data_IF_161258886783
#
_entry.id   IF_161258886783
#
_cell.length_a   1.000
_cell.length_b   1.000
_cell.length_c   1.000
_cell.angle_alpha   90.00
_cell.angle_beta   90.00
_cell.angle_gamma   90.00
#
_symmetry.space_group_name_H-M   'P 1'
#
loop_
_entity.id
_entity.type
_entity.pdbx_description
1 polymer ?
#
# COMPACT_ATOMS: atom_id res chain seq x y z
N UNK A 1 -19.14 -2.28 5.85
CA UNK A 1 -18.16 -1.50 6.71
C UNK A 1 -16.37 -0.67 5.53
N UNK A 2 -15.81 -1.71 4.53
CA UNK A 2 -15.33 -1.24 3.91
C UNK A 2 -15.77 -0.75 2.75
N UNK A 3 -16.98 -0.59 2.07
CA UNK A 3 -17.22 0.20 1.36
C UNK A 3 -17.81 1.49 1.60
N UNK A 4 -18.35 1.43 2.97
CA UNK A 4 -18.77 2.65 3.67
C UNK A 4 -17.87 3.25 4.34
N UNK A 5 -16.62 3.13 4.28
CA UNK A 5 -15.47 4.10 4.91
C UNK A 5 -14.45 4.22 3.60
N UNK A 6 -14.21 3.56 2.74
CA UNK A 6 -13.27 3.51 1.47
C UNK A 6 -14.18 4.39 0.19
N UNK A 7 -15.05 4.15 0.19
CA UNK A 7 -15.89 4.36 -0.76
C UNK A 7 -16.85 5.55 -0.36
N UNK A 8 -18.10 5.38 0.31
CA UNK A 8 -19.08 6.32 0.40
C UNK A 8 -18.52 7.43 1.61
N UNK A 9 -18.24 7.17 2.90
CA UNK A 9 -17.11 8.86 2.96
C UNK A 9 -16.65 9.33 2.57
N UNK A 10 -15.40 8.74 1.95
CA UNK A 10 -14.54 9.41 1.03
C UNK A 10 -15.47 10.25 -0.07
N UNK A 11 -16.01 9.72 -0.89
CA UNK A 11 -16.90 10.69 -1.81
C UNK A 11 -17.63 11.81 -0.64
N UNK A 12 -18.36 11.85 0.27
CA UNK A 12 -19.04 12.99 0.84
C UNK A 12 -17.66 14.17 1.59
N UNK A 13 -16.34 13.57 1.82
CA UNK A 13 -15.10 14.44 2.18
C UNK A 13 -14.99 15.36 0.74
N UNK A 14 -14.77 13.94 -0.24
CA UNK A 14 -14.30 15.02 -1.30
C UNK A 14 -15.48 16.34 -2.23
N UNK A 15 -16.56 15.42 -1.75
CA UNK A 15 -17.40 16.94 -2.37
C UNK A 15 -17.37 18.24 -1.13
N UNK A 16 -17.36 17.54 -0.12
CA UNK A 16 -16.68 18.84 1.08
C UNK A 16 -15.99 19.34 0.91
N UNK A 17 -14.69 19.00 0.48
CA UNK A 17 -13.44 19.55 -0.07
C UNK A 17 -13.91 20.75 -1.34
N UNK A 18 -14.22 20.07 -2.48
CA UNK A 18 -14.64 20.52 -3.67
C UNK A 18 -15.66 21.83 -3.58
N UNK A 19 -16.52 22.12 -2.50
CA UNK A 19 -17.17 22.65 -2.53
C UNK A 19 -16.81 23.94 -1.25
N UNK A 20 -15.57 23.71 -1.01
CA UNK A 20 -15.16 24.74 -0.48
C UNK A 20 -13.02 25.43 -1.14
N UNK A 21 -12.81 24.94 -2.18
CA UNK A 21 -11.92 24.81 -3.09
C UNK A 21 -10.73 24.46 -1.81
N UNK A 22 -11.01 23.03 -1.00
CA UNK A 22 -9.97 22.87 -0.23
C UNK A 22 -9.24 21.44 -1.19
N UNK A 23 -7.77 21.45 -1.36
CA UNK A 23 -7.25 20.39 -1.96
C UNK A 23 -7.43 18.74 -0.94
N UNK A 24 -8.06 18.04 -2.07
CA UNK A 24 -7.86 16.63 -1.37
C UNK A 24 -7.06 15.72 -2.01
N UNK A 25 -5.69 15.32 -0.72
CA UNK A 25 -5.15 14.13 -1.28
C UNK A 25 -5.38 12.54 -0.57
N UNK A 26 -5.76 11.90 -0.99
CA UNK A 26 -6.29 10.22 -0.60
C UNK A 26 -5.42 9.18 -1.05
N UNK A 27 -5.95 8.14 -0.14
CA UNK A 27 -4.72 7.02 -0.09
C UNK A 27 -6.03 5.99 -0.58
N UNK A 28 -5.47 5.73 -1.94
CA UNK A 28 -5.42 4.90 -3.20
C UNK A 28 -4.54 3.23 -2.49
N UNK A 29 -4.72 2.22 -3.48
CA UNK A 29 -3.78 1.43 -3.10
C UNK A 29 -3.11 0.62 -4.47
N UNK A 30 -2.18 0.00 -4.26
CA UNK A 30 -1.17 -1.04 -5.16
C UNK A 30 -2.52 -2.24 -5.23
N UNK A 31 -3.77 -2.49 -4.38
CA UNK A 31 -4.21 -3.34 -4.57
C UNK A 31 -5.75 -3.48 -5.41
N UNK A 32 -5.60 -2.41 -5.81
CA UNK A 32 -6.62 -1.67 -7.20
C UNK A 32 -5.85 -2.70 -8.61
N UNK A 33 -5.03 -3.14 -8.58
CA UNK A 33 -3.65 -4.05 -9.15
C UNK A 33 -4.21 -5.47 -9.87
N UNK A 34 -4.67 -6.10 -8.37
CA UNK A 34 -4.75 -7.40 -8.05
C UNK A 34 -3.60 -8.59 -8.19
N UNK A 35 -3.82 -9.21 -8.84
CA UNK A 35 -2.33 -10.61 -9.75
C UNK A 35 -1.74 -10.02 -10.23
N UNK A 36 -1.85 -9.22 -10.71
CA UNK A 36 -0.73 -8.38 -12.04
C UNK A 36 0.81 -8.99 -11.39
N UNK A 37 1.69 -9.69 -12.19
CA UNK A 37 2.98 -9.48 -11.81
C UNK A 37 3.57 -8.57 -13.00
N UNK A 38 3.25 -7.41 -13.63
CA UNK A 38 3.66 -6.40 -14.53
C UNK A 38 3.04 -5.13 -14.66
N UNK A 39 3.31 -4.50 -15.53
CA UNK A 39 2.44 -3.21 -15.74
C UNK A 39 1.69 -2.84 -14.79
N UNK A 40 2.07 -2.48 -13.74
CA UNK A 40 1.41 -1.38 -12.64
C UNK A 40 1.39 0.05 -13.38
N UNK A 41 0.12 -0.04 -14.09
CA UNK A 41 -0.01 1.29 -14.91
C UNK A 41 -1.52 2.46 -14.80
N UNK A 42 -1.34 3.34 -13.68
CA UNK A 42 -2.25 4.11 -13.52
C UNK A 42 -3.28 4.49 -14.61
N UNK A 43 -3.95 3.27 -15.44
CA UNK A 43 -4.69 3.16 -16.64
C UNK A 43 -6.07 1.76 -15.96
N UNK A 44 -7.25 2.34 -16.71
CA UNK A 44 -8.35 1.00 -16.13
C UNK A 44 -8.23 0.19 -16.46
N UNK A 45 -7.39 -0.25 -17.62
CA UNK A 45 -7.30 -1.71 -18.21
C UNK A 45 -5.96 -2.68 -17.78
N UNK A 46 -5.47 -2.33 -16.52
CA UNK A 46 -4.56 -2.83 -15.58
C UNK A 46 -5.40 -3.40 -14.22
N UNK A 47 -6.42 -2.38 -14.32
CA UNK A 47 -6.90 -2.96 -12.72
C UNK A 47 -8.06 -4.09 -12.42
N UNK A 48 -7.48 -5.08 -11.83
CA UNK A 48 -8.37 -6.39 -11.54
C UNK A 48 -8.62 -6.55 -10.35
N UNK A 49 -8.81 -5.61 -9.07
CA UNK A 49 -8.72 -6.47 -7.42
C UNK A 49 -9.74 -7.50 -6.91
N UNK A 50 -8.61 -7.96 -6.42
CA UNK A 50 -8.70 -9.31 -6.04
C UNK A 50 -9.85 -9.35 -4.75
N UNK A 51 -9.90 -8.45 -4.18
CA UNK A 51 -11.13 -8.71 -2.61
C UNK A 51 -11.56 -7.31 -2.57
N UNK A 52 -12.29 -7.31 -1.86
CA UNK A 52 -13.49 -6.52 -1.14
C UNK A 52 -12.51 -4.94 -1.21
N UNK A 53 -11.04 -5.17 -0.44
CA UNK A 53 -10.56 -3.76 0.14
C UNK A 53 -10.18 -2.95 -1.17
N UNK A 54 -9.19 -3.99 -1.98
CA UNK A 54 -8.91 -3.34 -3.51
C UNK A 54 -9.98 -2.79 -4.10
N UNK A 55 -10.98 -3.40 -4.14
CA UNK A 55 -12.43 -3.16 -5.00
C UNK A 55 -12.76 -2.29 -4.45
N UNK A 56 -12.97 -1.56 -3.37
CA UNK A 56 -13.14 -0.43 -2.47
C UNK A 56 -12.75 0.80 -2.85
N UNK A 57 -11.45 0.41 -3.35
CA UNK A 57 -10.32 2.09 -3.39
C UNK A 57 -10.56 1.81 -5.23
N UNK A 58 -10.43 1.04 -5.95
CA UNK A 58 -10.73 0.97 -7.00
C UNK A 58 -11.80 1.58 -7.41
N UNK A 59 -13.22 1.73 -6.90
CA UNK A 59 -14.32 2.39 -7.06
C UNK A 59 -13.85 4.05 -6.97
N UNK A 60 -13.46 4.41 -5.83
CA UNK A 60 -13.15 5.43 -5.38
C UNK A 60 -12.38 6.11 -6.58
N UNK A 61 -11.23 5.57 -6.87
CA UNK A 61 -10.30 6.09 -8.46
C UNK A 61 -10.85 6.67 -9.44
N UNK A 62 -12.04 5.35 -9.33
CA UNK A 62 -13.05 5.34 -10.94
C UNK A 62 -14.37 6.88 -10.53
N UNK A 63 -14.59 6.65 -9.33
CA UNK A 63 -15.41 7.88 -9.14
C UNK A 63 -14.79 9.32 -9.36
N UNK A 64 -13.55 9.28 -8.74
CA UNK A 64 -12.26 10.55 -8.93
C UNK A 64 -11.90 10.78 -10.20
N UNK A 65 -11.63 9.68 -10.97
CA UNK A 65 -11.84 10.03 -12.88
C UNK A 65 -12.58 10.68 -13.55
N UNK A 66 -13.86 10.64 -13.01
CA UNK A 66 -15.01 11.08 -13.39
C UNK A 66 -14.94 12.40 -13.11
N UNK A 67 -14.86 12.58 -12.07
CA UNK A 67 -14.90 14.40 -11.23
C UNK A 67 -13.25 15.44 -11.66
N UNK A 68 -12.97 14.26 -12.08
CA UNK A 68 -11.19 15.13 -12.04
C UNK A 68 -11.20 16.37 -13.31
N UNK A 69 -11.57 16.24 -14.47
CA UNK A 69 -11.65 16.82 -15.25
C UNK A 69 -12.91 18.37 -15.04
N UNK A 70 -13.61 18.17 -14.12
CA UNK A 70 -14.38 19.25 -13.88
C UNK A 70 -14.17 19.84 -12.51
N UNK A 71 -13.01 19.82 -11.60
CA UNK A 71 -12.53 19.71 -10.64
C UNK A 71 -12.26 21.13 -10.52
N UNK A 72 -12.84 21.59 -9.32
CA UNK A 72 -12.07 23.45 -8.75
C UNK A 72 -11.06 23.41 -7.84
N UNK A 73 -10.59 22.39 -7.82
CA UNK A 73 -9.72 22.23 -6.53
C UNK A 73 -9.06 20.88 -6.47
N UNK A 74 -7.64 21.25 -6.17
CA UNK A 74 -6.54 19.69 -6.25
C UNK A 74 -7.21 18.50 -5.90
N UNK A 75 -7.24 17.50 -6.81
CA UNK A 75 -7.17 16.00 -6.03
C UNK A 75 -6.49 15.14 -6.62
N UNK A 76 -6.07 14.28 -5.49
CA UNK A 76 -4.49 13.21 -5.82
C UNK A 76 -4.74 12.10 -5.33
N UNK A 77 -4.98 11.01 -5.56
CA UNK A 77 -4.85 9.90 -5.07
C UNK A 77 -3.78 9.37 -5.15
N UNK A 78 -3.38 8.79 -4.59
CA UNK A 78 -1.94 7.69 -4.38
C UNK A 78 -2.27 6.25 -4.13
N UNK A 79 -1.63 5.70 -5.22
CA UNK A 79 -1.81 4.22 -5.15
C UNK A 79 -0.43 3.62 -3.95
N UNK A 80 -0.40 3.52 -3.08
CA UNK A 80 0.38 3.25 -1.80
C UNK A 80 0.77 1.38 -2.40
N UNK A 81 2.09 1.65 -2.20
CA UNK A 81 2.49 0.44 -2.42
C UNK A 81 2.61 -0.39 -1.22
N UNK A 82 3.65 -1.04 -0.38
CA UNK A 82 4.03 -1.55 0.87
C UNK A 82 5.08 -0.74 1.93
N UNK A 83 3.59 0.53 2.25
CA UNK A 83 4.57 1.46 3.33
C UNK A 83 5.00 0.70 4.31
N UNK A 84 6.28 1.03 5.09
CA UNK A 84 6.79 0.64 5.94
C UNK A 84 7.66 1.75 6.82
N UNK A 85 7.66 1.62 7.85
CA UNK A 85 8.43 2.54 8.78
C UNK A 85 7.90 2.59 10.43
N UNK A 86 8.42 3.60 11.38
CA UNK A 86 7.73 3.92 12.34
C UNK A 86 6.41 4.17 12.74
N UNK A 87 6.11 3.59 13.93
CA UNK A 87 4.73 3.89 14.58
C UNK A 87 3.53 3.21 13.88
N UNK A 88 3.69 1.79 13.41
CA UNK A 88 3.20 0.81 13.50
C UNK A 88 2.10 0.14 13.84
N UNK A 89 2.57 0.12 15.23
CA UNK A 89 1.96 -0.71 16.67
C UNK A 89 0.28 -0.16 16.58
N UNK A 90 -0.26 0.53 16.44
CA UNK A 90 -1.38 0.61 16.68
C UNK A 90 -2.14 -0.13 15.70
N UNK A 91 -1.73 -0.42 14.69
CA UNK A 91 -2.13 -1.60 13.37
C UNK A 91 -2.50 -2.67 13.55
N UNK A 92 -2.01 -3.45 14.80
CA UNK A 92 -2.08 -4.85 14.85
C UNK A 92 -1.32 -6.13 13.83
N UNK A 93 -2.20 -6.68 13.40
CA UNK A 93 -1.91 -7.93 12.54
C UNK A 93 -1.24 -7.21 10.84
N UNK A 94 -2.26 -5.85 11.35
CA UNK A 94 -2.16 -5.42 9.28
C UNK A 94 -0.63 -4.41 9.58
N UNK A 95 0.15 -4.14 10.44
CA UNK A 95 1.55 -3.74 10.38
C UNK A 95 2.16 -4.32 8.94
N UNK A 96 3.83 -3.53 8.74
CA UNK A 96 4.28 -4.07 8.06
C UNK A 96 5.39 -5.44 8.38
N UNK A 97 5.35 -6.16 7.48
CA UNK A 97 6.46 -7.12 7.91
C UNK A 97 7.73 -6.75 8.57
N UNK A 98 8.28 -5.58 8.10
CA UNK A 98 9.78 -5.23 8.74
C UNK A 98 9.04 -4.90 10.14
N UNK A 99 7.87 -4.58 10.63
CA UNK A 99 7.23 -4.17 12.01
C UNK A 99 6.58 -5.54 12.84
N UNK A 100 6.63 -5.99 12.35
CA UNK A 100 6.68 -7.88 12.49
C UNK A 100 7.74 -8.03 13.02
N UNK A 101 8.99 -8.35 12.18
CA UNK A 101 10.08 -9.10 12.23
C UNK A 101 11.27 -8.08 13.35
N UNK A 102 10.82 -7.00 13.04
CA UNK A 102 12.00 -5.90 13.91
C UNK A 102 10.85 -6.39 15.45
N UNK A 103 9.21 -6.48 15.94
CA UNK A 103 8.90 -6.65 17.12
C UNK A 103 9.26 -7.76 17.80
N UNK A 104 9.52 -8.99 16.77
CA UNK A 104 9.76 -10.65 17.04
C UNK A 104 11.11 -10.21 17.55
N UNK A 105 12.32 -9.61 16.83
CA UNK A 105 13.61 -10.00 17.29
C UNK A 105 13.72 -9.12 18.58
N UNK A 106 13.23 -7.93 18.74
CA UNK A 106 12.99 -7.01 20.11
C UNK A 106 12.24 -7.98 21.56
N UNK A 107 11.31 -8.88 21.31
CA UNK A 107 11.18 -9.83 22.48
C UNK A 107 11.42 -10.60 22.88
N UNK A 108 13.09 -10.90 21.63
CA UNK A 108 13.96 -12.09 22.14
C UNK A 108 13.04 -13.55 21.18
N UNK A 109 11.98 -13.18 20.16
CA UNK A 109 11.76 -14.55 19.26
C UNK A 109 12.26 -14.79 17.71
N UNK A 110 12.30 -15.89 17.81
CA UNK A 110 12.48 -15.80 16.12
C UNK A 110 11.39 -15.29 14.86
N UNK A 111 12.54 -14.29 14.08
CA UNK A 111 10.91 -13.81 13.04
C UNK A 111 10.97 -15.12 11.85
N UNK A 112 9.38 -15.19 11.98
CA UNK A 112 8.72 -15.80 11.29
C UNK A 112 8.61 -15.17 9.67
N UNK A 113 8.93 -16.31 8.72
CA UNK A 113 8.81 -16.16 7.42
C UNK A 113 7.63 -16.92 6.51
N UNK A 114 7.17 -17.34 5.81
CA UNK A 114 6.40 -18.44 4.97
C UNK A 114 7.35 -19.11 4.33
N UNK A 115 7.71 -20.01 4.45
CA UNK A 115 7.86 -21.22 2.64
C UNK A 115 7.24 -20.35 1.63
N UNK A 116 8.61 -20.16 1.22
CA UNK A 116 8.78 -19.41 -0.26
C UNK A 116 8.77 -18.03 -0.15
N UNK A 117 8.94 -17.09 1.09
CA UNK A 117 8.93 -16.00 0.68
C UNK A 117 10.16 -15.33 0.00
N UNK A 118 11.01 -16.26 -0.46
CA UNK A 118 11.71 -15.39 -1.43
C UNK A 118 11.27 -15.17 -2.91
N UNK A 119 10.65 -15.76 -3.12
CA UNK A 119 9.26 -15.40 -4.44
C UNK A 119 8.46 -14.81 -4.44
N UNK A 120 7.98 -13.95 -2.68
CA UNK A 120 6.82 -13.22 -2.51
C UNK A 120 8.01 -11.70 -2.59
N UNK A 121 7.62 -11.06 -3.61
CA UNK A 121 8.07 -9.69 -3.73
C UNK A 121 7.08 -8.41 -3.83
N UNK A 122 7.91 -7.67 -3.19
CA UNK A 122 6.88 -6.15 -2.80
C UNK A 122 7.68 -5.12 -2.95
N UNK A 123 7.45 -3.84 -3.58
CA UNK A 123 7.51 -2.66 -3.90
C UNK A 123 8.08 -2.34 -2.38
N UNK A 124 8.64 -1.70 -1.48
CA UNK A 124 8.99 -1.46 0.09
C UNK A 124 9.04 -0.31 -0.07
N UNK A 125 8.06 0.85 0.25
CA UNK A 125 8.51 2.59 0.37
C UNK A 125 8.40 2.75 1.99
N UNK A 126 9.62 3.52 2.06
CA UNK A 126 9.08 4.07 3.61
C UNK A 126 8.13 5.67 3.57
N UNK A 127 7.80 5.25 5.07
CA UNK A 127 6.55 6.44 5.57
C UNK A 127 7.16 7.70 5.27
N UNK A 128 8.30 8.00 5.48
CA UNK A 128 9.35 9.39 5.51
C UNK A 128 8.81 10.08 3.64
N UNK A 129 9.46 8.78 2.82
CA UNK A 129 9.16 9.43 1.52
C UNK A 129 8.01 9.42 1.25
N UNK A 130 7.08 8.52 1.70
CA UNK A 130 5.66 8.81 1.44
C UNK A 130 4.97 10.24 2.31
N UNK A 131 5.36 10.65 3.29
CA UNK A 131 5.07 11.83 3.24
C UNK A 131 5.95 13.34 2.66
N UNK A 132 6.94 13.13 2.69
CA UNK A 132 7.30 14.08 1.22
C UNK A 132 6.83 13.92 -0.13
N UNK A 133 6.53 13.23 -0.39
CA UNK A 133 5.60 12.75 -1.92
C UNK A 133 4.52 13.91 -1.68
N UNK A 134 3.77 13.13 -0.52
CA UNK A 134 2.66 14.00 -0.08
C UNK A 134 2.31 15.54 -0.14
N UNK A 135 3.76 15.66 0.83
CA UNK A 135 3.77 17.68 0.70
C UNK A 135 4.13 17.72 -0.79
N UNK A 136 4.85 17.28 -1.06
CA UNK A 136 5.63 17.93 -2.71
C UNK A 136 3.99 17.80 -3.76
N UNK A 137 3.31 17.62 -3.92
CA UNK A 137 2.35 17.05 -4.34
C UNK A 137 1.13 18.32 -3.71
N UNK A 138 1.00 18.33 -2.81
CA UNK A 138 -0.01 19.77 -2.07
C UNK A 138 0.78 21.13 -2.51
N UNK A 139 2.21 20.72 -2.57
CA UNK A 139 2.56 22.62 -2.60
C UNK A 139 2.81 22.76 -4.21
N UNK A 140 2.33 21.56 -4.53
CA UNK A 140 3.05 21.55 -6.83
C UNK A 140 1.39 21.73 -7.83
N UNK A 141 0.13 21.83 -6.92
CA UNK A 141 -1.08 22.07 -7.30
C UNK A 141 -1.45 20.88 -8.33
N UNK A 142 -0.62 19.47 -8.90
CA UNK A 142 -0.60 18.78 -9.23
C UNK A 142 -1.93 17.52 -8.95
N UNK A 143 -3.05 17.56 -9.78
CA UNK A 143 -4.18 16.32 -9.45
C UNK A 143 -3.74 15.36 -10.57
N UNK A 144 -4.50 14.23 -9.59
CA UNK A 144 -4.56 12.77 -10.83
C UNK A 144 -4.39 11.62 -9.74
N UNK A 145 -4.08 10.68 -10.25
CA UNK A 145 -4.34 8.95 -9.42
C UNK A 145 -3.29 8.47 -9.97
N UNK A 146 -1.70 8.30 -9.32
CA UNK A 146 -0.38 7.96 -9.04
C UNK A 146 0.17 7.01 -8.35
N UNK A 147 0.50 6.05 -8.74
CA UNK A 147 1.66 5.51 -8.08
C UNK A 147 2.70 6.04 -6.95
N UNK A 148 2.65 5.30 -6.03
CA UNK A 148 3.56 6.16 -4.93
C UNK A 148 4.17 4.52 -4.53
N UNK A 149 5.35 4.17 -4.78
CA UNK A 149 6.40 3.49 -4.50
C UNK A 149 7.59 3.53 -4.77
N UNK A 150 8.77 2.42 -4.67
CA UNK A 150 10.26 3.13 -4.87
C UNK A 150 10.47 2.71 -6.62
N UNK A 151 10.05 1.72 -7.87
CA UNK A 151 10.31 0.98 -8.61
C UNK A 151 10.99 0.17 -8.49
N UNK A 152 11.08 -0.55 -7.16
CA UNK A 152 12.00 -1.76 -6.60
C UNK A 152 11.37 -2.66 -6.25
N UNK A 153 10.92 -4.26 -6.26
CA UNK A 153 10.55 -5.57 -5.71
C UNK A 153 11.69 -6.14 -5.14
N UNK A 154 11.27 -5.68 -3.85
CA UNK A 154 11.98 -6.80 -2.74
C UNK A 154 11.61 -7.95 -2.07
N UNK A 155 12.31 -8.79 -2.00
CA UNK A 155 11.59 -10.21 -1.24
C UNK A 155 11.25 -9.85 -0.14
N UNK A 156 10.33 -10.77 0.30
CA UNK A 156 10.19 -11.07 2.27
C UNK A 156 11.58 -11.18 2.77
N UNK A 157 12.15 -12.29 2.14
CA UNK A 157 13.43 -12.86 2.70
C UNK A 157 15.00 -11.72 3.04
N UNK A 158 14.50 -10.42 1.65
CA UNK A 158 15.85 -9.85 1.89
C UNK A 158 15.35 -8.54 3.04
N UNK A 159 13.80 -8.39 3.38
CA UNK A 159 13.08 -7.41 4.15
C UNK A 159 13.93 -8.65 5.81
N UNK A 160 13.36 -9.25 5.97
CA UNK A 160 14.22 -10.26 7.30
C UNK A 160 15.91 -10.39 7.45
N UNK A 161 16.36 -10.50 6.29
CA UNK A 161 18.09 -10.30 6.18
C UNK A 161 18.52 -9.16 6.87
N UNK A 162 17.78 -8.03 6.05
CA UNK A 162 18.22 -6.84 6.79
C UNK A 162 18.11 -6.25 8.30
N UNK A 163 16.97 -7.16 8.55
CA UNK A 163 16.30 -7.14 10.24
C UNK A 163 17.12 -7.64 11.13
N UNK A 164 17.82 -8.76 10.46
CA UNK A 164 18.45 -9.77 11.30
C UNK A 164 19.90 -8.92 11.25
N UNK A 165 19.95 -8.46 10.23
CA UNK A 165 21.72 -7.87 10.11
C UNK A 165 21.71 -6.33 11.11
N UNK A 166 20.62 -5.89 10.97
CA UNK A 166 20.67 -4.73 11.90
C UNK A 166 20.94 -5.00 13.50
N UNK A 167 20.07 -5.81 13.58
CA UNK A 167 19.34 -6.45 15.43
C UNK A 167 20.88 -7.49 15.58
N UNK A 168 22.05 -8.18 14.36
CA UNK A 168 23.54 -8.69 14.79
C UNK A 168 22.84 -10.28 15.53
N UNK A 169 21.63 -10.58 15.98
CA UNK A 169 20.62 -11.57 16.37
C UNK A 169 20.11 -12.20 16.06
N UNK A 170 19.36 -13.78 15.85
CA UNK A 170 18.37 -14.56 15.75
C UNK A 170 18.37 -15.22 14.00
N UNK A 171 17.44 -16.06 14.06
CA UNK A 171 17.12 -17.01 12.63
C UNK A 171 15.88 -16.85 12.39
N UNK A 172 15.82 -16.74 11.13
CA UNK A 172 14.32 -17.15 10.51
C UNK A 172 13.99 -18.40 10.59
N UNK A 173 12.53 -18.67 11.46
CA UNK A 173 12.03 -19.34 11.19
C UNK A 173 10.90 -19.49 10.21
N UNK A 174 10.93 -20.66 9.14
CA UNK A 174 9.91 -21.04 8.16
C UNK A 174 9.06 -21.59 8.63
N UNK A 175 7.26 -20.96 8.71
CA UNK A 175 6.30 -21.87 8.60
C UNK A 175 5.40 -21.80 7.49
N UNK A 176 4.61 -22.83 7.23
CA UNK A 176 3.66 -23.46 6.12
C UNK A 176 2.97 -22.06 5.63
N UNK A 177 2.96 -22.00 4.19
CA UNK A 177 1.69 -20.91 3.62
C UNK A 177 0.65 -21.47 3.61
N UNK A 178 -0.09 -20.51 4.62
CA UNK A 178 -1.69 -20.33 4.64
C UNK A 178 -2.75 -20.91 3.19
N UNK A 179 -2.80 -21.99 3.35
CA UNK A 179 -4.09 -22.51 2.76
C UNK A 179 -5.45 -21.46 1.83
N UNK A 180 -5.39 -20.40 3.40
CA UNK A 180 -6.34 -19.31 3.28
C UNK A 180 -6.24 -18.46 2.20
N UNK A 181 -4.74 -18.42 2.17
CA UNK A 181 -4.08 -17.02 0.99
C UNK A 181 -3.88 -18.25 -0.06
N UNK A 182 -3.92 -18.70 -0.13
CA UNK A 182 -3.40 -19.21 -2.11
C UNK A 182 -4.73 -18.91 -2.82
N UNK A 183 -4.41 -18.20 -3.61
CA UNK A 183 -5.47 -17.87 -4.74
C UNK A 183 -5.52 -16.65 -4.88
N UNK A 184 -5.55 -16.04 -3.37
CA UNK A 184 -5.97 -14.34 -3.23
C UNK A 184 -4.58 -13.38 -2.63
N UNK A 185 -3.43 -14.03 -2.90
CA UNK A 185 -2.37 -13.34 -2.13
C UNK A 185 -1.52 -12.86 -3.47
N UNK A 186 -1.27 -11.71 -3.48
CA UNK A 186 -0.43 -10.57 -4.63
C UNK A 186 0.89 -11.25 -4.54
N UNK A 187 1.15 -12.01 -5.17
CA UNK A 187 3.00 -12.16 -5.06
C UNK A 187 3.89 -11.46 -5.54
N UNK A 188 3.58 -10.15 -5.80
CA UNK A 188 4.23 -9.55 -7.02
C UNK A 188 3.58 -8.20 -6.79
N UNK A 189 4.52 -7.24 -6.32
CA UNK A 189 4.43 -5.30 -6.84
C UNK A 189 5.35 -4.72 -6.98
N UNK A 190 5.31 -3.63 -8.00
CA UNK A 190 6.46 -2.84 -8.26
C UNK A 190 5.46 -1.67 -8.72
N UNK A 191 6.06 -0.52 -8.27
CA UNK A 191 5.38 0.94 -8.69
C UNK A 191 5.87 1.06 -10.57
#
# INVERSE_FOLDING_TARGET
YMMDNNYQYSKELLHYCLEREIPFLYASSAATYGGRTSDFIESREYEKPLNVYGYSKFLFDEYVRQILPEANSQIVGFRYFNVYGPREGHKGSMASVAFHLNTQLNNGESPKLFEGSENFKRDFVYVGDVADVNLWFLENGVSGIFNLGTGRAESFQAVADATLAYHKKGQIEYIPFPDKLKGRYQAFTQA
#
